data_IF_154515442849
#
_entry.id   IF_154515442849
#
_cell.length_a   1.000
_cell.length_b   1.000
_cell.length_c   1.000
_cell.angle_alpha   90.00
_cell.angle_beta   90.00
_cell.angle_gamma   90.00
#
_symmetry.space_group_name_H-M   'P 1'
#
loop_
_entity.id
_entity.type
_entity.pdbx_description
1 polymer ?
#
# COMPACT_ATOMS: atom_id res chain seq x y z
N UNK A 1 -26.65 26.19 -10.94
CA UNK A 1 -25.91 26.43 -9.97
C UNK A 1 -27.49 25.67 -9.20
N UNK A 2 -27.42 24.87 -8.76
CA UNK A 2 -28.78 24.20 -7.65
C UNK A 2 -28.55 24.50 -6.32
N UNK A 3 -29.55 24.60 -5.48
CA UNK A 3 -29.88 25.33 -4.14
C UNK A 3 -28.81 24.42 -3.21
N UNK A 4 -28.54 23.17 -3.44
CA UNK A 4 -27.55 21.96 -3.11
C UNK A 4 -26.16 22.49 -3.34
N UNK A 5 -25.95 22.71 -4.34
CA UNK A 5 -24.53 23.42 -5.00
C UNK A 5 -23.81 24.58 -4.27
N UNK A 6 -25.23 25.47 -3.77
CA UNK A 6 -24.45 27.00 -3.05
C UNK A 6 -24.21 26.19 -1.56
N UNK A 7 -25.30 25.73 -1.00
CA UNK A 7 -25.45 25.08 0.68
C UNK A 7 -23.68 24.54 0.62
N UNK A 8 -23.52 23.64 0.26
CA UNK A 8 -22.21 22.96 0.05
C UNK A 8 -20.90 23.68 0.14
N UNK A 9 -21.12 24.73 -0.73
CA UNK A 9 -20.39 25.70 -1.06
C UNK A 9 -19.68 26.74 0.52
N UNK A 10 -21.26 26.91 0.69
CA UNK A 10 -21.50 27.69 2.45
C UNK A 10 -20.63 26.76 3.45
N UNK A 11 -21.12 25.79 3.23
CA UNK A 11 -20.60 24.71 4.26
C UNK A 11 -18.78 24.20 4.22
N UNK A 12 -18.72 24.20 2.76
CA UNK A 12 -16.97 23.89 2.66
C UNK A 12 -16.20 25.36 3.20
N UNK A 13 -16.89 26.35 2.76
CA UNK A 13 -15.86 27.25 3.49
C UNK A 13 -15.87 27.87 4.81
N UNK A 14 -17.10 27.31 5.71
CA UNK A 14 -17.35 27.28 7.01
C UNK A 14 -16.46 26.23 7.68
N UNK A 15 -16.24 24.97 6.75
CA UNK A 15 -14.96 24.01 7.29
C UNK A 15 -13.39 24.41 6.80
N UNK A 16 -13.34 25.76 5.95
CA UNK A 16 -11.82 25.87 5.21
C UNK A 16 -11.84 25.25 4.11
N UNK A 17 -12.45 24.36 4.03
CA UNK A 17 -12.43 23.28 2.70
C UNK A 17 -13.06 23.91 0.87
N UNK A 18 -12.45 23.44 0.00
CA UNK A 18 -13.18 23.50 -1.35
C UNK A 18 -14.72 22.79 -1.08
N UNK A 19 -15.29 23.25 -2.28
CA UNK A 19 -17.25 23.01 -1.97
C UNK A 19 -16.58 21.17 -2.37
N UNK A 20 -15.76 20.83 -3.62
CA UNK A 20 -14.98 19.31 -3.90
C UNK A 20 -14.47 18.48 -2.87
N UNK A 21 -13.74 18.98 -1.99
CA UNK A 21 -13.29 18.22 -1.05
C UNK A 21 -14.48 18.07 0.39
N UNK A 22 -15.39 18.86 0.54
CA UNK A 22 -16.80 18.73 1.25
C UNK A 22 -17.50 17.57 1.24
N UNK A 23 -17.44 17.86 -0.15
CA UNK A 23 -18.09 17.09 -0.82
C UNK A 23 -17.80 15.58 -0.72
N UNK A 24 -16.49 15.70 -1.06
CA UNK A 24 -15.80 13.91 -0.90
C UNK A 24 -15.93 13.83 0.71
N UNK A 25 -15.47 14.72 1.55
CA UNK A 25 -15.34 14.27 2.88
C UNK A 25 -16.52 13.91 3.55
N UNK A 26 -18.09 14.24 2.56
CA UNK A 26 -19.14 14.25 3.08
C UNK A 26 -19.55 12.37 2.75
N UNK A 27 -18.97 12.40 1.49
CA UNK A 27 -19.01 11.00 1.05
C UNK A 27 -18.53 9.89 1.76
N UNK A 28 -17.18 10.31 2.20
CA UNK A 28 -15.99 9.21 3.09
C UNK A 28 -17.14 9.06 4.30
N UNK A 29 -17.70 10.18 4.99
CA UNK A 29 -18.45 9.63 5.94
C UNK A 29 -19.91 9.15 6.18
N UNK A 30 -20.48 9.24 5.30
CA UNK A 30 -21.73 8.52 4.89
C UNK A 30 -21.20 6.83 4.72
N UNK A 31 -20.03 6.78 3.83
CA UNK A 31 -19.81 5.39 3.42
C UNK A 31 -19.31 4.76 4.58
N UNK A 32 -18.57 5.66 5.71
CA UNK A 32 -18.26 4.81 7.09
C UNK A 32 -19.15 4.39 7.85
N UNK A 33 -20.48 5.69 7.99
CA UNK A 33 -21.30 4.86 8.60
C UNK A 33 -22.11 3.90 8.27
N UNK A 34 -22.65 3.35 6.86
CA UNK A 34 -23.25 3.27 6.43
C UNK A 34 -22.09 1.42 6.95
N UNK A 35 -21.07 1.26 6.44
CA UNK A 35 -20.27 -0.03 6.13
C UNK A 35 -20.00 -0.20 7.98
N UNK A 36 -20.23 0.50 8.72
CA UNK A 36 -20.17 0.31 10.16
C UNK A 36 -21.66 -0.13 10.79
N UNK A 37 -22.78 0.28 10.40
CA UNK A 37 -23.92 -0.37 10.21
C UNK A 37 -23.68 -2.27 9.85
N UNK A 38 -23.40 -1.87 8.71
CA UNK A 38 -23.13 -3.08 8.12
C UNK A 38 -22.53 -4.05 8.64
N UNK A 39 -21.49 -3.45 8.92
CA UNK A 39 -20.42 -4.69 9.99
C UNK A 39 -21.04 -4.83 11.25
N UNK A 40 -22.06 -3.94 11.86
CA UNK A 40 -22.53 -4.23 13.16
C UNK A 40 -24.00 -5.35 13.22
N UNK A 41 -24.40 -5.23 11.66
CA UNK A 41 -25.19 -6.46 11.69
C UNK A 41 -24.94 -7.95 11.44
N UNK A 42 -23.43 -7.57 10.52
CA UNK A 42 -23.25 -8.75 10.43
C UNK A 42 -21.42 -8.95 11.13
N UNK A 43 -21.55 -9.69 12.02
CA UNK A 43 -20.27 -9.49 13.01
C UNK A 43 -19.89 -11.00 12.41
N UNK A 44 -20.07 -12.15 11.78
CA UNK A 44 -20.00 -13.06 11.16
C UNK A 44 -18.32 -12.58 10.14
N UNK A 45 -18.52 -11.36 9.71
CA UNK A 45 -17.95 -10.72 8.91
C UNK A 45 -16.48 -10.15 9.70
N UNK A 46 -16.75 -10.09 10.87
CA UNK A 46 -15.29 -9.54 11.47
C UNK A 46 -14.98 -11.29 11.88
N UNK A 47 -15.73 -11.81 12.07
CA UNK A 47 -14.67 -13.84 12.63
C UNK A 47 -13.57 -14.13 11.60
N UNK A 48 -13.54 -13.56 10.57
CA UNK A 48 -13.20 -14.42 8.79
C UNK A 48 -11.70 -14.30 8.99
N UNK A 49 -11.11 -13.73 10.12
CA UNK A 49 -9.91 -14.42 10.42
C UNK A 49 -9.82 -15.57 11.17
N UNK A 50 -9.13 -16.58 11.44
CA UNK A 50 -9.12 -17.58 11.77
C UNK A 50 -8.56 -16.87 13.34
N UNK A 51 -9.20 -17.10 14.98
CA UNK A 51 -8.49 -16.96 15.65
C UNK A 51 -7.76 -17.98 16.32
N UNK A 52 -6.74 -17.73 15.92
CA UNK A 52 -5.45 -18.40 16.80
C UNK A 52 -4.25 -16.99 17.46
N UNK A 53 -5.39 -16.72 17.90
CA UNK A 53 -4.67 -15.45 18.93
C UNK A 53 -5.30 -15.45 20.51
N UNK A 54 -4.76 -16.08 21.70
CA UNK A 54 -5.67 -15.87 22.63
C UNK A 54 -6.08 -14.19 22.95
N UNK A 55 -7.10 -13.81 23.29
CA UNK A 55 -7.71 -12.79 23.39
C UNK A 55 -6.58 -12.05 24.70
N UNK A 56 -6.13 -10.98 24.85
CA UNK A 56 -6.19 -9.81 25.48
C UNK A 56 -5.70 -8.75 24.83
N UNK A 57 -6.04 -7.97 24.56
CA UNK A 57 -5.98 -6.50 24.83
C UNK A 57 -6.79 -5.38 23.78
N UNK A 58 -7.22 -4.86 24.27
CA UNK A 58 -8.20 -3.15 23.71
C UNK A 58 -7.12 -2.12 23.59
N UNK A 59 -7.29 -1.52 22.18
CA UNK A 59 -6.63 -0.42 21.89
C UNK A 59 -5.43 0.11 21.58
N UNK A 60 -4.76 -0.83 20.99
CA UNK A 60 -3.68 0.33 20.09
C UNK A 60 -4.03 0.60 18.63
N UNK A 61 -4.51 2.19 18.04
CA UNK A 61 -4.14 2.35 16.81
C UNK A 61 -3.08 1.69 16.06
N UNK A 62 -3.56 1.01 14.68
CA UNK A 62 -3.04 0.45 13.39
C UNK A 62 -1.51 1.82 12.94
N UNK A 63 -0.61 1.60 13.89
CA UNK A 63 0.94 2.38 13.33
C UNK A 63 1.14 1.78 12.20
N UNK A 64 1.95 1.92 11.24
CA UNK A 64 2.72 1.39 10.06
C UNK A 64 3.74 0.33 10.82
N UNK A 65 3.42 -0.81 10.51
CA UNK A 65 4.33 -1.58 10.91
C UNK A 65 5.66 -2.02 10.32
N UNK A 66 6.21 -1.06 11.39
CA UNK A 66 7.62 -1.39 11.86
C UNK A 66 8.34 -3.00 12.72
N UNK A 67 7.41 -3.84 12.15
CA UNK A 67 7.86 -5.59 12.29
C UNK A 67 8.41 -6.48 11.08
N UNK A 68 9.46 -5.90 10.88
CA UNK A 68 10.76 -6.48 10.49
C UNK A 68 10.92 -8.12 11.10
N UNK A 69 10.73 -8.12 11.94
CA UNK A 69 10.69 -9.70 13.33
C UNK A 69 9.34 -10.31 12.44
N UNK A 70 8.53 -9.58 12.46
CA UNK A 70 7.30 -10.66 12.17
C UNK A 70 7.06 -10.86 10.78
N UNK A 71 7.58 -10.18 10.37
CA UNK A 71 7.38 -10.80 8.64
C UNK A 71 8.63 -11.84 8.08
N UNK A 72 9.91 -12.15 8.66
CA UNK A 72 10.60 -12.76 8.28
C UNK A 72 10.05 -14.03 9.15
N UNK A 73 9.20 -14.00 9.69
CA UNK A 73 9.34 -15.62 10.46
C UNK A 73 7.76 -15.91 9.97
N UNK A 74 6.77 -14.84 9.33
CA UNK A 74 5.60 -15.76 8.63
C UNK A 74 6.81 -16.24 7.37
N UNK A 75 7.45 -15.27 6.91
CA UNK A 75 7.94 -15.83 5.50
C UNK A 75 8.79 -17.39 5.85
N UNK A 76 9.69 -17.55 6.24
CA UNK A 76 10.29 -18.69 6.81
C UNK A 76 8.78 -19.84 6.93
N UNK A 77 8.09 -19.70 7.76
CA UNK A 77 6.86 -20.61 7.85
C UNK A 77 6.19 -21.02 6.86
N UNK A 78 6.41 -19.86 5.74
CA UNK A 78 5.57 -20.44 4.26
C UNK A 78 6.71 -20.82 3.10
N UNK A 79 7.93 -20.78 3.53
CA UNK A 79 8.58 -21.18 2.91
C UNK A 79 9.52 -22.49 3.01
N UNK A 80 9.18 -22.95 4.22
CA UNK A 80 9.84 -24.34 4.88
C UNK A 80 11.30 -23.44 5.87
N UNK A 81 11.72 -24.12 6.54
CA UNK A 81 12.79 -24.09 7.86
C UNK A 81 14.08 -24.35 7.29
N UNK A 82 13.91 -25.07 5.31
CA UNK A 82 15.24 -24.42 4.81
C UNK A 82 15.31 -23.63 3.78
N UNK A 83 14.58 -22.75 3.72
CA UNK A 83 14.97 -21.43 3.12
C UNK A 83 15.61 -20.91 3.06
N UNK A 84 16.80 -20.41 2.09
CA UNK A 84 17.38 -19.33 2.31
C UNK A 84 17.12 -18.17 2.94
N UNK A 85 18.01 -17.77 3.79
CA UNK A 85 17.83 -16.26 4.66
C UNK A 85 17.08 -14.98 3.16
N UNK A 86 16.49 -14.47 3.95
CA UNK A 86 15.53 -13.19 3.22
C UNK A 86 16.54 -12.13 3.32
N UNK A 87 17.13 -11.90 2.32
CA UNK A 87 18.08 -11.53 1.95
C UNK A 87 17.73 -9.74 1.50
N UNK A 88 17.73 -8.81 2.46
CA UNK A 88 16.70 -7.52 2.21
C UNK A 88 18.09 -7.00 0.89
N UNK A 89 16.85 -6.66 0.07
CA UNK A 89 17.41 -5.78 -0.99
C UNK A 89 18.43 -4.60 -0.76
N UNK A 90 18.83 -4.08 0.37
CA UNK A 90 19.74 -2.95 1.00
C UNK A 90 20.93 -3.75 0.43
N UNK A 91 21.27 -1.73 -0.42
CA UNK A 91 22.26 -2.06 -1.00
C UNK A 91 23.37 -2.57 -1.02
N UNK A 92 24.02 -2.93 0.46
CA UNK A 92 25.39 -4.01 1.02
C UNK A 92 25.20 -5.19 0.86
N UNK A 93 24.37 -5.59 0.00
CA UNK A 93 24.09 -7.41 -0.72
C UNK A 93 23.92 -7.30 -1.58
N UNK A 94 23.91 -6.06 -2.80
CA UNK A 94 24.24 -6.55 -4.10
C UNK A 94 25.41 -6.49 -4.19
N UNK A 95 25.70 -8.14 -4.99
CA UNK A 95 26.75 -8.72 -5.81
C UNK A 95 27.02 -7.15 -7.43
N UNK A 96 28.32 -6.72 -7.10
CA UNK A 96 28.56 -5.77 -8.16
C UNK A 96 28.60 -6.23 -9.67
N UNK A 97 29.34 -7.51 -9.59
CA UNK A 97 29.61 -8.19 -11.12
C UNK A 97 27.88 -8.38 -11.21
N UNK A 98 26.67 -9.37 -10.57
CA UNK A 98 25.46 -9.67 -11.07
C UNK A 98 25.10 -7.92 -11.59
N UNK A 99 25.10 -6.64 -10.91
CA UNK A 99 24.22 -5.73 -11.10
C UNK A 99 25.39 -5.05 -12.73
N UNK A 100 26.35 -5.63 -12.84
CA UNK A 100 26.68 -5.38 -14.16
C UNK A 100 26.55 -6.35 -15.50
N UNK A 101 26.22 -7.45 -14.99
CA UNK A 101 25.85 -8.21 -15.71
C UNK A 101 24.35 -7.63 -16.15
N UNK A 102 23.30 -7.16 -15.06
CA UNK A 102 22.08 -6.80 -15.64
C UNK A 102 22.24 -5.46 -15.93
N UNK A 103 23.14 -4.85 -16.03
CA UNK A 103 22.88 -3.27 -16.76
C UNK A 103 23.34 -3.27 -17.94
N UNK A 104 24.37 -4.69 -18.18
CA UNK A 104 24.64 -4.69 -19.80
C UNK A 104 23.58 -5.51 -20.67
N UNK A 105 22.63 -6.00 -19.99
CA UNK A 105 21.43 -6.88 -20.67
C UNK A 105 20.37 -6.09 -20.99
N UNK A 106 19.90 -5.16 -19.21
CA UNK A 106 19.26 -4.13 -19.85
C UNK A 106 19.36 -2.73 -20.71
N UNK A 107 20.96 -2.58 -21.63
CA UNK A 107 21.60 -1.89 -22.29
C UNK A 107 20.97 -2.10 -23.90
N UNK A 108 21.46 -3.74 -23.35
CA UNK A 108 21.55 -4.70 -24.85
C UNK A 108 20.29 -4.70 -25.17
N UNK A 109 18.76 -4.65 -24.37
CA UNK A 109 17.36 -4.92 -24.65
C UNK A 109 17.33 -3.05 -25.32
N UNK A 110 17.52 -2.35 -24.77
CA UNK A 110 17.03 -1.20 -25.31
C UNK A 110 17.50 -0.56 -26.21
N UNK A 111 18.52 -1.07 -26.81
CA UNK A 111 19.22 -1.13 -28.11
C UNK A 111 18.78 -2.30 -28.93
N UNK A 112 18.21 -3.39 -28.91
CA UNK A 112 17.37 -4.12 -30.02
C UNK A 112 15.88 -3.70 -30.15
N UNK A 113 15.61 -2.64 -28.97
CA UNK A 113 13.66 -2.07 -29.76
C UNK A 113 13.78 -0.84 -28.57
N UNK A 114 14.63 -0.13 -28.77
CA UNK A 114 14.62 1.37 -29.19
C UNK A 114 12.93 2.13 -28.59
N UNK A 115 11.94 1.99 -29.79
CA UNK A 115 10.99 2.17 -29.54
C UNK A 115 10.14 1.96 -28.73
N UNK A 116 10.41 0.79 -28.21
CA UNK A 116 9.36 0.37 -26.93
C UNK A 116 10.43 0.27 -25.60
N UNK A 117 11.29 0.26 -25.42
CA UNK A 117 12.51 0.58 -24.23
C UNK A 117 12.75 1.92 -23.98
N UNK A 118 13.63 2.60 -25.01
CA UNK A 118 14.08 3.80 -24.96
C UNK A 118 13.54 4.37 -23.73
N UNK A 119 12.03 4.58 -23.56
CA UNK A 119 11.26 5.41 -22.75
C UNK A 119 11.35 4.56 -21.47
N UNK A 120 11.38 3.63 -20.93
CA UNK A 120 11.16 3.08 -20.17
C UNK A 120 12.73 2.49 -19.72
N UNK A 121 13.19 2.10 -19.90
CA UNK A 121 15.26 1.71 -19.74
C UNK A 121 15.69 3.17 -20.07
N UNK A 122 15.60 4.12 -19.22
CA UNK A 122 16.33 4.86 -19.52
C UNK A 122 17.89 5.15 -19.64
N UNK A 123 18.46 4.86 -20.24
CA UNK A 123 20.22 4.48 -20.05
C UNK A 123 20.88 5.87 -19.38
N UNK A 124 20.83 5.39 -17.94
CA UNK A 124 21.47 6.03 -16.72
C UNK A 124 22.95 6.18 -17.54
N UNK A 125 23.56 7.56 -17.52
CA UNK A 125 24.90 7.69 -17.84
C UNK A 125 25.72 7.12 -17.23
N UNK A 126 26.87 6.81 -18.42
CA UNK A 126 28.35 6.42 -18.19
C UNK A 126 28.91 7.14 -16.86
#
# INVERSE_FOLDING_TARGET
MTLYSIKNALFATMHGMTPEEYELQKARDNLKSVTNDFLTKHPELLKSAPAETPTDKRGEAFSPMRDTFGAEQRIKKFLGAESRPVVSHTADHIDPEMLAKAKAAAAALAKSDPDRYGNIIKQQGV
#
